data_IF_624358633132
#
_entry.id   IF_624358633132
#
_cell.length_a   1.000
_cell.length_b   1.000
_cell.length_c   1.000
_cell.angle_alpha   90.00
_cell.angle_beta   90.00
_cell.angle_gamma   90.00
#
_symmetry.space_group_name_H-M   'P 1'
#
loop_
_entity.id
_entity.type
_entity.pdbx_description
1 polymer ?
#
# COMPACT_ATOMS: atom_id res chain seq x y z
N UNK A 1 -11.83 9.96 -11.00
CA UNK A 1 -11.57 10.53 -8.98
C UNK A 1 -10.10 9.23 -9.24
N UNK A 2 -10.49 8.42 -9.54
CA UNK A 2 -9.11 7.39 -9.38
C UNK A 2 -8.12 7.53 -10.00
N UNK A 3 -8.13 8.37 -11.26
CA UNK A 3 -6.71 8.42 -11.84
C UNK A 3 -6.01 9.44 -10.70
N UNK A 4 -6.62 10.72 -10.21
CA UNK A 4 -6.03 11.66 -9.57
C UNK A 4 -5.30 10.64 -8.20
N UNK A 5 -5.99 10.14 -7.65
CA UNK A 5 -5.49 9.21 -6.51
C UNK A 5 -4.22 8.40 -6.68
N UNK A 6 -4.30 7.73 -8.08
CA UNK A 6 -2.94 7.01 -8.88
C UNK A 6 -1.99 8.30 -8.76
N UNK A 7 -2.40 9.25 -9.99
CA UNK A 7 -1.09 10.69 -9.48
C UNK A 7 -0.18 10.92 -8.35
N UNK A 8 -1.58 10.75 -7.48
CA UNK A 8 -0.74 11.56 -6.15
C UNK A 8 0.46 10.33 -5.62
N UNK A 9 -0.46 8.90 -5.07
CA UNK A 9 0.82 7.77 -4.82
C UNK A 9 1.79 7.97 -6.27
N UNK A 10 2.05 8.14 -7.59
CA UNK A 10 2.70 8.18 -8.63
C UNK A 10 3.80 9.35 -7.90
N UNK A 11 3.32 10.68 -7.31
CA UNK A 11 4.14 11.75 -6.67
C UNK A 11 4.98 11.34 -5.24
N UNK A 12 4.17 10.21 -4.34
CA UNK A 12 4.76 10.07 -3.06
C UNK A 12 5.79 9.16 -3.38
N UNK A 13 5.71 8.33 -4.89
CA UNK A 13 6.69 7.53 -4.77
C UNK A 13 7.81 7.87 -5.54
N UNK A 14 7.63 9.27 -6.31
CA UNK A 14 9.08 10.01 -6.66
C UNK A 14 9.71 10.68 -5.55
N UNK A 15 9.10 10.93 -4.69
CA UNK A 15 9.81 11.60 -3.73
C UNK A 15 10.04 10.71 -2.94
N UNK A 16 9.84 9.62 -2.68
CA UNK A 16 10.77 8.10 -1.88
C UNK A 16 11.76 8.29 -2.63
N UNK A 17 11.84 8.09 -4.00
CA UNK A 17 12.66 7.67 -4.92
C UNK A 17 13.81 9.00 -4.72
N UNK A 18 13.68 10.52 -4.67
CA UNK A 18 14.06 11.43 -4.32
C UNK A 18 14.95 11.79 -3.36
N UNK A 19 14.02 11.15 -2.22
CA UNK A 19 14.57 11.41 -0.42
C UNK A 19 15.86 10.44 -0.56
N UNK A 20 15.65 9.15 -0.90
CA UNK A 20 16.90 8.18 -1.13
C UNK A 20 18.37 8.94 -1.72
N UNK A 21 18.21 9.82 -2.71
CA UNK A 21 19.06 9.99 -3.58
C UNK A 21 19.81 11.63 -2.50
N UNK A 22 18.75 12.26 -2.01
CA UNK A 22 19.45 13.63 -1.86
C UNK A 22 19.42 13.53 -0.14
N UNK A 23 18.88 12.47 0.68
CA UNK A 23 19.13 12.32 2.01
C UNK A 23 19.88 11.40 2.47
N UNK A 24 20.23 11.01 2.34
CA UNK A 24 21.01 9.93 2.20
C UNK A 24 20.14 8.67 3.11
N UNK A 25 18.86 9.05 3.17
CA UNK A 25 17.81 7.56 3.67
C UNK A 25 17.97 6.57 2.92
N UNK A 26 19.07 5.73 3.34
CA UNK A 26 19.13 4.32 2.48
C UNK A 26 18.17 3.35 2.71
N UNK A 27 17.17 3.14 1.40
CA UNK A 27 16.35 2.12 1.91
C UNK A 27 17.33 0.83 1.20
N UNK A 28 16.65 -0.22 2.39
CA UNK A 28 17.24 -1.42 2.31
C UNK A 28 16.95 -2.01 0.59
N UNK A 29 18.11 -3.07 -0.11
CA UNK A 29 17.99 -2.68 -1.52
C UNK A 29 16.72 -3.66 -2.07
N UNK A 30 15.90 -4.46 -1.38
CA UNK A 30 15.12 -5.14 -1.43
C UNK A 30 13.90 -4.02 -2.06
N UNK A 31 13.35 -3.22 -0.83
CA UNK A 31 12.54 -2.34 -0.74
C UNK A 31 12.61 -1.22 -1.95
N UNK A 32 14.09 -0.73 -2.43
CA UNK A 32 14.12 -0.17 -3.45
C UNK A 32 13.95 -0.86 -4.93
N UNK A 33 14.27 -1.67 -4.91
CA UNK A 33 13.25 -2.49 -5.96
C UNK A 33 11.85 -2.84 -6.14
N UNK A 34 11.30 -2.81 -5.11
CA UNK A 34 10.03 -3.32 -5.18
C UNK A 34 9.28 -1.75 -5.10
N UNK A 35 9.90 -0.14 -4.47
CA UNK A 35 9.60 1.07 -5.49
C UNK A 35 9.09 1.21 -6.55
N UNK A 36 10.69 0.96 -6.90
CA UNK A 36 10.63 1.20 -8.69
C UNK A 36 9.37 0.22 -9.23
N UNK A 37 9.48 -0.85 -9.02
CA UNK A 37 8.44 -1.78 -9.12
C UNK A 37 6.77 -1.41 -9.58
N UNK A 38 6.71 -0.95 -7.93
CA UNK A 38 5.35 -0.20 -7.88
C UNK A 38 4.95 0.98 -8.74
N UNK A 39 5.61 1.91 -8.62
CA UNK A 39 6.13 2.70 -9.50
C UNK A 39 5.69 2.43 -11.44
N UNK A 40 6.33 1.25 -11.70
CA UNK A 40 6.34 0.89 -12.65
C UNK A 40 4.59 0.88 -13.08
N UNK A 41 4.16 -0.17 -12.26
CA UNK A 41 3.01 -0.69 -12.02
C UNK A 41 2.06 0.28 -12.36
N UNK A 42 2.01 1.36 -11.01
CA UNK A 42 1.01 2.65 -11.15
C UNK A 42 1.43 3.38 -12.21
N UNK A 43 2.39 3.56 -13.03
CA UNK A 43 2.46 4.39 -14.66
C UNK A 43 1.82 3.78 -15.43
N UNK A 44 2.07 2.34 -15.25
CA UNK A 44 0.91 1.36 -16.59
C UNK A 44 -0.71 1.18 -16.33
N UNK A 45 -1.25 1.37 -15.01
CA UNK A 45 -2.54 1.59 -14.84
C UNK A 45 -3.10 3.22 -15.15
N UNK A 46 -1.95 4.19 -14.63
CA UNK A 46 -2.39 5.90 -15.12
C UNK A 46 -2.98 5.96 -16.65
N UNK A 47 -1.92 5.15 -17.58
CA UNK A 47 -1.88 5.06 -18.78
C UNK A 47 -3.38 4.48 -19.55
N UNK A 48 -3.84 3.12 -18.74
CA UNK A 48 -5.23 2.33 -19.17
C UNK A 48 -6.21 3.66 -18.48
N UNK A 49 -6.17 4.04 -17.45
CA UNK A 49 -6.93 5.35 -16.56
C UNK A 49 -7.20 6.59 -18.15
N UNK A 50 -6.25 7.20 -18.71
CA UNK A 50 -6.01 8.02 -19.66
C UNK A 50 -6.82 7.55 -20.70
N UNK A 51 -6.61 6.33 -21.03
CA UNK A 51 -7.29 6.03 -22.11
C UNK A 51 -8.73 5.54 -21.82
N UNK A 52 -9.10 4.98 -20.77
CA UNK A 52 -10.48 4.63 -20.68
C UNK A 52 -11.17 5.75 -20.58
N UNK A 53 -10.65 7.31 -20.16
CA UNK A 53 -11.54 8.40 -19.88
C UNK A 53 -11.71 8.96 -21.15
N UNK A 54 -10.93 8.87 -22.25
CA UNK A 54 -11.04 9.49 -23.31
C UNK A 54 -11.80 8.67 -24.13
N UNK A 55 -12.15 6.97 -23.91
CA UNK A 55 -12.94 6.78 -24.54
C UNK A 55 -14.57 6.70 -24.00
N UNK A 56 -14.79 6.84 -23.30
CA UNK A 56 -15.26 7.50 -22.38
C UNK A 56 -16.58 6.39 -21.99
N UNK A 57 -16.30 5.27 -21.07
CA UNK A 57 -16.55 4.12 -21.03
C UNK A 57 -17.85 3.95 -20.06
N UNK A 58 -18.65 3.38 -20.50
CA UNK A 58 -20.50 3.42 -19.68
C UNK A 58 -20.18 2.02 -19.19
N UNK A 59 -19.57 0.99 -19.32
CA UNK A 59 -19.84 -0.64 -18.91
C UNK A 59 -19.85 -0.60 -17.11
N UNK A 60 -20.83 -1.12 -16.88
CA UNK A 60 -20.68 -1.39 -15.00
C UNK A 60 -19.55 -2.00 -14.88
N UNK A 61 -19.05 -3.03 -15.81
CA UNK A 61 -17.63 -3.95 -15.09
C UNK A 61 -16.68 -2.98 -15.07
N UNK A 62 -16.14 -1.97 -15.98
CA UNK A 62 -15.47 -1.18 -16.13
C UNK A 62 -15.51 0.53 -15.30
N UNK A 63 -16.96 0.33 -14.75
CA UNK A 63 -16.70 1.24 -13.36
C UNK A 63 -16.83 0.66 -12.05
N UNK A 64 -16.78 -0.54 -12.14
CA UNK A 64 -16.89 -1.56 -10.84
C UNK A 64 -14.96 -1.64 -10.43
N UNK A 65 -14.44 -2.12 -11.87
CA UNK A 65 -12.73 -2.36 -11.78
C UNK A 65 -12.67 -0.98 -11.41
N UNK A 66 -12.98 0.24 -11.92
CA UNK A 66 -12.00 1.30 -11.65
C UNK A 66 -12.70 1.80 -9.87
N UNK A 67 -13.28 1.59 -9.21
CA UNK A 67 -13.88 1.51 -8.21
C UNK A 67 -12.93 0.97 -7.08
N UNK A 68 -13.09 -0.29 -7.67
CA UNK A 68 -11.99 -1.05 -6.55
C UNK A 68 -10.27 -0.96 -6.84
N UNK A 69 -10.02 -0.29 -7.43
CA UNK A 69 -9.01 0.20 -7.75
C UNK A 69 -8.43 1.79 -7.17
N UNK A 70 -9.63 2.44 -7.41
CA UNK A 70 -9.06 4.24 -6.37
C UNK A 70 -9.35 3.24 -5.23
N UNK A 71 -10.11 2.41 -4.15
CA UNK A 71 -9.93 1.95 -2.92
C UNK A 71 -8.75 1.35 -2.84
N UNK A 72 -8.24 0.63 -3.50
CA UNK A 72 -6.70 0.30 -3.00
C UNK A 72 -5.85 1.32 -3.65
N UNK A 73 -5.90 2.21 -4.71
CA UNK A 73 -4.70 3.21 -4.29
C UNK A 73 -4.83 4.23 -3.29
N UNK A 74 -5.85 4.51 -2.81
CA UNK A 74 -6.12 5.27 -1.39
C UNK A 74 -5.81 4.54 -0.03
N UNK A 75 -5.29 2.68 0.06
CA UNK A 75 -4.85 2.20 1.04
C UNK A 75 -3.47 2.15 0.48
N UNK A 76 -2.73 2.48 -0.60
CA UNK A 76 -1.65 2.77 -1.17
C UNK A 76 -0.94 3.93 -0.66
N UNK A 77 -1.49 4.86 -0.68
CA UNK A 77 -1.32 6.42 -0.26
C UNK A 77 -1.56 6.15 0.89
N UNK A 78 -2.15 5.58 1.80
CA UNK A 78 -2.36 5.98 3.55
C UNK A 78 -1.29 5.07 3.93
N UNK A 79 -0.49 4.17 3.75
CA UNK A 79 1.01 3.46 3.75
C UNK A 79 2.01 3.77 3.60
N UNK A 80 2.30 4.65 2.26
CA UNK A 80 3.50 5.84 1.86
C UNK A 80 3.31 6.85 2.76
N UNK A 81 1.96 7.32 3.14
CA UNK A 81 1.94 8.43 4.07
C UNK A 81 2.67 8.33 5.47
N UNK A 82 2.41 7.02 5.81
CA UNK A 82 2.96 6.83 7.28
C UNK A 82 4.46 6.24 7.39
N UNK A 83 5.36 5.45 5.76
CA UNK A 83 6.46 5.41 5.61
C UNK A 83 6.92 6.98 5.31
N UNK A 84 6.74 7.74 5.07
CA UNK A 84 6.83 9.17 4.76
C UNK A 84 7.34 9.52 6.05
N UNK A 85 5.93 9.83 6.94
CA UNK A 85 6.21 9.84 8.28
C UNK A 85 7.34 9.76 8.76
N UNK A 86 7.39 8.36 9.03
CA UNK A 86 8.42 7.67 9.70
C UNK A 86 9.70 7.45 8.99
N UNK A 87 10.31 8.11 7.76
CA UNK A 87 11.32 8.97 7.45
C UNK A 87 11.73 10.13 7.71
N UNK A 88 10.49 11.11 8.48
CA UNK A 88 10.65 12.48 8.57
C UNK A 88 11.28 12.47 9.66
N UNK A 89 10.46 11.24 10.76
CA UNK A 89 10.99 11.79 12.30
C UNK A 89 11.76 11.10 12.15
N UNK A 90 12.72 10.02 11.35
CA UNK A 90 13.93 9.77 11.60
C UNK A 90 15.11 10.96 11.14
N UNK A 91 14.60 11.61 10.45
CA UNK A 91 15.38 13.11 10.06
C UNK A 91 15.14 13.70 11.07
N UNK A 92 14.29 13.74 11.90
CA UNK A 92 14.54 14.96 12.69
C UNK A 92 14.83 14.63 14.22
N UNK A 93 14.94 13.09 14.97
CA UNK A 93 14.58 12.70 16.00
C UNK A 93 16.26 11.89 16.24
N UNK A 94 16.97 11.51 15.17
CA UNK A 94 17.79 10.08 15.19
C UNK A 94 17.13 9.27 15.16
N UNK A 95 18.05 7.79 15.16
CA UNK A 95 17.88 6.45 14.49
C UNK A 95 17.75 5.99 15.83
N UNK A 96 17.46 6.46 17.21
CA UNK A 96 17.40 5.58 18.23
C UNK A 96 15.91 6.06 18.68
N UNK A 97 14.96 6.36 18.25
CA UNK A 97 13.19 6.76 18.63
C UNK A 97 12.85 6.04 17.69
N UNK A 98 13.46 5.52 16.42
CA UNK A 98 12.64 4.31 15.54
C UNK A 98 11.57 2.86 16.24
N UNK A 99 10.36 3.40 16.70
CA UNK A 99 9.85 2.26 16.61
C UNK A 99 9.48 1.90 15.38
N UNK A 100 9.89 0.58 14.69
CA UNK A 100 9.54 -0.14 13.73
C UNK A 100 8.22 -0.49 13.82
N UNK A 101 6.94 -0.13 13.29
CA UNK A 101 5.66 -0.81 13.04
C UNK A 101 5.64 -2.11 13.21
N UNK A 102 5.54 -3.09 14.28
CA UNK A 102 5.33 -4.42 14.34
C UNK A 102 4.06 -4.42 13.37
N UNK A 103 4.31 -5.12 12.15
CA UNK A 103 3.08 -6.07 11.59
C UNK A 103 2.27 -6.51 12.26
N UNK A 104 1.23 -5.67 13.04
CA UNK A 104 -0.03 -6.89 13.92
C UNK A 104 -0.60 -7.54 12.07
N UNK A 105 0.10 -8.61 12.02
CA UNK A 105 -0.33 -9.81 11.53
C UNK A 105 -1.63 -9.51 11.66
N UNK A 106 -3.19 -9.99 11.04
CA UNK A 106 -4.47 -9.43 10.89
C UNK A 106 -4.70 -10.61 11.65
N UNK A 107 -4.67 -10.57 13.21
CA UNK A 107 -5.52 -11.80 13.87
C UNK A 107 -6.68 -12.11 13.23
N UNK A 108 -6.88 -12.78 12.69
CA UNK A 108 -8.39 -12.96 12.11
C UNK A 108 -9.23 -13.59 13.45
N UNK A 109 -10.11 -12.41 13.17
CA UNK A 109 -11.64 -12.49 14.20
C UNK A 109 -11.56 -13.90 13.92
N UNK A 110 -11.45 -15.19 14.24
CA UNK A 110 -12.65 -16.20 14.36
C UNK A 110 -13.42 -15.74 15.00
N UNK A 111 -14.83 -15.57 14.23
CA UNK A 111 -16.10 -15.86 14.69
C UNK A 111 -16.78 -16.81 14.26
N UNK A 112 -17.01 -17.81 14.91
CA UNK A 112 -17.47 -19.27 14.82
C UNK A 112 -17.79 -19.83 15.86
N UNK A 113 -18.80 -18.95 16.57
CA UNK A 113 -19.74 -19.28 16.80
C UNK A 113 -21.23 -20.65 16.61
N UNK A 114 -20.44 -21.99 16.52
CA UNK A 114 -21.24 -22.92 16.67
C UNK A 114 -20.98 -24.41 17.39
N UNK A 115 -21.41 -23.93 18.48
CA UNK A 115 -21.35 -25.48 19.52
C UNK A 115 -21.41 -26.71 18.86
N UNK A 116 -20.54 -27.42 19.04
CA UNK A 116 -21.05 -29.12 19.82
C UNK A 116 -20.11 -30.37 19.94
N UNK A 117 -20.47 -30.68 21.07
CA UNK A 117 -19.97 -32.30 21.31
C UNK A 117 -18.58 -32.58 21.62
N UNK A 118 -18.41 -32.46 22.76
CA UNK A 118 -17.41 -33.43 23.69
C UNK A 118 -17.28 -34.71 23.67
N UNK A 119 -16.27 -35.44 23.66
CA UNK A 119 -15.74 -36.28 24.74
C UNK A 119 -14.37 -36.74 24.82
N UNK A 120 -13.44 -37.08 25.56
CA UNK A 120 -12.49 -36.62 26.19
C UNK A 120 -11.17 -37.48 26.10
N UNK A 121 -9.92 -36.76 26.21
CA UNK A 121 -8.08 -37.28 25.88
C UNK A 121 -8.24 -39.04 26.33
N UNK A 122 -7.24 -39.35 25.82
CA UNK A 122 -6.97 -40.53 26.36
C UNK A 122 -5.82 -40.66 25.75
N UNK A 123 -4.40 -39.94 26.90
CA UNK A 123 -3.37 -40.25 26.57
C UNK A 123 -2.85 -41.74 26.58
N UNK A 124 -1.37 -42.49 25.68
CA UNK A 124 -0.49 -42.91 25.95
C UNK A 124 0.59 -42.31 25.73
#
# INVERSE_FOLDING_TARGET
MAEAIVSIVLEQLADIIRKQIEEEVNLVRGVKIEVLYLSSEMKTIQNVLDDAERRGYKEESIQHWLKKLEDASYDIADVLDEWNYAILKLLIEGPDSVVVPELKMYEGVADDSDEEGLPPARGF
#
